data_IF_101392936785
#
_entry.id   IF_101392936785
#
_cell.length_a   1.000
_cell.length_b   1.000
_cell.length_c   1.000
_cell.angle_alpha   90.00
_cell.angle_beta   90.00
_cell.angle_gamma   90.00
#
_symmetry.space_group_name_H-M   'P 1'
#
loop_
_entity.id
_entity.type
_entity.pdbx_description
1 polymer ?
#
# COMPACT_ATOMS: atom_id res chain seq x y z
N UNK A 1 1.68 20.33 21.49
CA UNK A 1 1.11 19.32 22.16
C UNK A 1 2.27 18.60 23.75
N UNK A 2 1.71 18.62 24.44
CA UNK A 2 2.58 18.50 25.67
C UNK A 2 3.04 17.13 26.08
N UNK A 3 2.56 16.09 25.38
CA UNK A 3 3.13 14.68 25.33
C UNK A 3 3.75 14.00 24.29
N UNK A 4 4.08 14.31 23.31
CA UNK A 4 4.06 13.96 21.61
C UNK A 4 3.92 12.65 21.44
N UNK A 5 2.85 12.50 21.93
CA UNK A 5 1.58 10.88 21.39
C UNK A 5 1.84 10.99 20.35
N UNK A 6 2.47 9.43 19.58
CA UNK A 6 2.61 9.60 18.73
C UNK A 6 1.65 8.01 18.01
N UNK A 7 1.18 7.86 17.26
CA UNK A 7 0.47 6.48 16.65
C UNK A 7 -0.66 6.34 17.68
N UNK A 8 -1.19 4.99 16.85
CA UNK A 8 -2.08 4.58 18.08
C UNK A 8 -1.59 3.05 19.12
N UNK A 9 -1.81 2.86 19.74
CA UNK A 9 -1.52 1.69 21.17
C UNK A 9 -2.15 0.22 20.63
N UNK A 10 -2.75 0.43 19.29
CA UNK A 10 -3.64 -0.84 18.95
C UNK A 10 -3.90 -2.15 19.72
N UNK A 11 -4.12 -1.70 21.46
CA UNK A 11 -4.21 -3.09 22.50
C UNK A 11 -2.79 -4.00 23.02
N UNK A 12 -1.93 -3.12 22.31
CA UNK A 12 -0.47 -4.47 22.32
C UNK A 12 0.44 -3.49 23.33
N UNK A 13 1.44 -4.16 23.72
CA UNK A 13 2.96 -3.85 24.09
C UNK A 13 3.31 -2.97 23.26
N UNK A 14 4.55 -2.14 23.45
CA UNK A 14 5.43 -1.64 22.70
C UNK A 14 5.72 -1.91 21.52
N UNK A 15 6.50 -2.97 21.90
CA UNK A 15 7.37 -4.13 21.55
C UNK A 15 6.65 -5.14 20.59
N UNK A 16 5.46 -5.70 20.96
CA UNK A 16 4.38 -6.08 19.92
C UNK A 16 4.33 -5.90 18.74
N UNK A 17 3.59 -4.46 19.43
CA UNK A 17 3.16 -3.32 18.18
C UNK A 17 4.20 -3.06 17.19
N UNK A 18 5.86 -2.38 17.48
CA UNK A 18 6.43 -2.53 16.64
C UNK A 18 6.86 -3.80 15.67
N UNK A 19 6.60 -4.66 16.37
CA UNK A 19 6.80 -6.27 15.67
C UNK A 19 6.22 -6.07 14.50
N UNK A 20 4.54 -5.99 14.88
CA UNK A 20 3.57 -6.52 14.16
C UNK A 20 3.32 -5.47 12.79
N UNK A 21 4.00 -3.84 12.89
CA UNK A 21 3.68 -3.15 12.21
C UNK A 21 5.14 -3.31 10.88
N UNK A 22 5.83 -3.88 11.28
CA UNK A 22 7.33 -4.36 10.80
C UNK A 22 6.59 -5.38 9.88
N UNK A 23 6.25 -6.26 10.24
CA UNK A 23 5.31 -7.95 9.56
C UNK A 23 4.53 -6.98 8.63
N UNK A 24 3.66 -6.76 9.24
CA UNK A 24 2.70 -5.86 7.91
C UNK A 24 3.22 -5.23 6.68
N UNK A 25 4.23 -4.30 7.11
CA UNK A 25 5.14 -3.93 5.71
C UNK A 25 5.91 -4.56 4.77
N UNK A 26 6.48 -5.98 5.71
CA UNK A 26 6.84 -6.29 4.93
C UNK A 26 6.17 -7.06 4.54
N UNK A 27 5.58 -7.83 4.69
CA UNK A 27 4.57 -8.77 4.07
C UNK A 27 3.48 -8.13 2.75
N UNK A 28 3.42 -6.65 2.88
CA UNK A 28 3.27 -5.92 1.59
C UNK A 28 4.11 -6.18 0.51
N UNK A 29 5.44 -5.33 0.91
CA UNK A 29 6.59 -5.96 -0.27
C UNK A 29 6.96 -7.19 -0.58
N UNK A 30 6.33 -8.45 0.10
CA UNK A 30 6.75 -9.70 0.01
C UNK A 30 5.57 -10.31 -0.81
N UNK A 31 4.49 -9.38 -1.42
CA UNK A 31 3.79 -9.58 -2.33
C UNK A 31 4.12 -9.49 -3.89
N UNK A 32 5.51 -9.25 -3.89
CA UNK A 32 5.91 -8.86 -5.58
C UNK A 32 6.83 -10.07 -5.35
N UNK A 33 7.00 -11.24 -4.40
CA UNK A 33 8.04 -12.06 -4.82
C UNK A 33 7.36 -12.93 -6.10
N UNK A 34 8.86 -13.64 -6.69
CA UNK A 34 8.74 -14.30 -7.86
C UNK A 34 8.09 -15.54 -7.53
N UNK A 35 7.75 -16.12 -8.64
CA UNK A 35 6.57 -17.25 -9.05
C UNK A 35 7.23 -18.46 -7.80
N UNK A 36 8.83 -18.87 -8.61
CA UNK A 36 9.92 -19.83 -7.61
C UNK A 36 9.71 -19.71 -6.09
N UNK A 37 9.47 -18.23 -5.59
CA UNK A 37 9.53 -18.18 -3.81
C UNK A 37 8.16 -18.58 -3.64
N UNK A 38 7.62 -18.16 -4.05
CA UNK A 38 6.16 -18.37 -3.72
C UNK A 38 5.56 -19.98 -3.81
N UNK A 39 6.09 -20.84 -4.99
CA UNK A 39 6.00 -21.98 -4.60
C UNK A 39 6.68 -22.75 -3.24
N UNK A 40 7.58 -22.34 -3.28
CA UNK A 40 8.50 -22.73 -2.07
C UNK A 40 7.66 -22.52 -0.72
N UNK A 41 7.15 -21.13 -0.46
CA UNK A 41 6.53 -20.46 0.89
C UNK A 41 4.71 -21.03 1.06
N UNK A 42 4.69 -21.94 -0.66
CA UNK A 42 3.34 -21.83 -0.58
C UNK A 42 1.88 -20.67 -0.22
N UNK A 43 2.61 -19.78 -0.40
CA UNK A 43 1.64 -18.11 0.15
C UNK A 43 1.42 -17.56 -1.54
N UNK A 44 0.57 -17.95 -2.41
CA UNK A 44 0.37 -16.90 -3.63
C UNK A 44 -0.39 -16.10 -3.23
N UNK A 45 0.20 -15.04 -3.35
CA UNK A 45 -0.91 -13.77 -3.34
C UNK A 45 -2.19 -13.20 -4.64
N UNK A 46 -2.93 -13.07 -3.96
CA UNK A 46 -4.21 -12.77 -5.28
C UNK A 46 -4.03 -11.82 -6.05
N UNK A 47 -3.32 -10.28 -5.10
CA UNK A 47 -3.26 -9.31 -5.64
C UNK A 47 -1.88 -9.20 -5.18
N UNK A 48 -0.89 -8.71 -6.41
CA UNK A 48 0.53 -8.44 -5.79
C UNK A 48 0.22 -6.54 -5.60
N UNK A 49 1.41 -6.08 -4.36
CA UNK A 49 1.44 -4.96 -4.26
C UNK A 49 0.09 -4.29 -3.31
N UNK A 50 -0.88 -5.22 -2.49
CA UNK A 50 -1.79 -5.24 -1.97
C UNK A 50 -2.07 -6.36 -0.59
N UNK A 51 -2.21 -5.93 0.63
CA UNK A 51 -2.74 -6.17 1.58
C UNK A 51 -4.19 -5.72 1.81
N UNK A 52 -4.69 -6.46 2.64
CA UNK A 52 -6.07 -6.55 3.45
C UNK A 52 -5.93 -6.82 5.27
N UNK A 53 -5.94 -5.47 5.62
CA UNK A 53 -5.88 -5.63 7.06
C UNK A 53 -7.40 -4.54 7.65
N UNK A 54 -7.50 -4.12 8.66
CA UNK A 54 -8.39 -3.45 9.70
C UNK A 54 -7.48 -1.86 8.82
N UNK A 55 -8.95 -1.31 9.17
CA UNK A 55 -8.17 0.57 8.92
C UNK A 55 -7.52 1.28 9.46
N UNK A 56 -7.83 0.88 10.75
CA UNK A 56 -6.51 1.51 11.77
C UNK A 56 -5.42 0.58 12.12
N UNK A 57 -5.10 -0.04 11.70
CA UNK A 57 -3.68 -0.90 11.18
C UNK A 57 -3.20 -0.33 9.79
N UNK A 58 -3.71 -0.24 8.51
CA UNK A 58 -3.31 0.41 7.73
C UNK A 58 -2.94 1.66 7.67
N UNK A 59 -3.57 2.38 8.42
CA UNK A 59 -3.16 3.69 8.86
C UNK A 59 -1.47 3.99 9.54
N UNK A 60 -2.02 3.25 9.92
CA UNK A 60 -0.16 3.11 11.15
C UNK A 60 0.76 2.87 10.08
N UNK A 61 0.85 1.28 9.18
CA UNK A 61 1.42 0.81 8.82
C UNK A 61 1.58 1.78 7.57
N UNK A 62 1.04 2.60 6.96
CA UNK A 62 1.11 3.54 5.67
C UNK A 62 2.22 4.27 5.99
N UNK A 63 2.63 5.00 7.22
CA UNK A 63 3.66 5.76 7.27
C UNK A 63 5.11 5.23 7.33
N UNK A 64 5.11 3.76 7.42
CA UNK A 64 6.62 2.45 7.79
C UNK A 64 6.64 2.78 6.29
N UNK A 65 5.84 2.30 5.18
CA UNK A 65 5.76 1.87 3.52
C UNK A 65 7.02 3.28 2.99
N UNK A 66 5.69 4.08 3.11
CA UNK A 66 5.99 5.08 2.33
C UNK A 66 7.71 5.89 3.04
N UNK A 67 7.82 5.59 4.09
CA UNK A 67 9.22 6.09 4.32
C UNK A 67 10.35 5.05 3.75
N UNK A 68 10.06 3.38 3.53
CA UNK A 68 10.48 3.30 2.82
C UNK A 68 10.75 2.96 1.33
N UNK A 69 10.00 3.31 0.72
CA UNK A 69 9.52 3.31 -0.68
C UNK A 69 10.48 4.65 -0.89
N UNK A 70 10.36 5.84 -0.20
CA UNK A 70 11.59 7.17 -0.26
C UNK A 70 12.83 6.71 0.01
N UNK A 71 13.18 6.19 0.49
CA UNK A 71 14.40 5.61 0.81
C UNK A 71 15.01 4.74 -0.23
N UNK A 72 14.34 4.16 -0.76
CA UNK A 72 14.65 3.24 -1.61
C UNK A 72 14.61 4.08 -3.41
N UNK A 73 13.53 4.98 -3.19
CA UNK A 73 13.78 5.57 -4.95
C UNK A 73 15.05 6.51 -4.46
N UNK A 74 15.02 7.37 -3.05
CA UNK A 74 16.38 8.55 -3.31
C UNK A 74 17.70 7.95 -3.66
N UNK A 75 17.96 6.80 -3.54
CA UNK A 75 19.47 5.92 -3.90
C UNK A 75 19.27 5.80 -5.22
N UNK A 76 18.18 5.54 -6.15
CA UNK A 76 18.41 5.03 -7.42
C UNK A 76 19.10 5.32 -8.21
N UNK A 77 19.62 7.12 -8.33
CA UNK A 77 20.27 7.50 -9.08
C UNK A 77 22.12 7.25 -8.95
N UNK A 78 22.28 6.39 -7.31
CA UNK A 78 23.32 5.77 -6.82
C UNK A 78 23.61 4.54 -7.28
N UNK A 79 22.51 3.64 -7.83
CA UNK A 79 22.98 2.26 -8.56
C UNK A 79 23.49 2.31 -10.09
N UNK A 80 22.84 3.47 -10.73
CA UNK A 80 23.33 4.06 -12.31
C UNK A 80 24.81 4.20 -12.16
N UNK A 81 24.77 5.00 -11.19
CA UNK A 81 26.28 5.40 -10.94
C UNK A 81 27.34 4.46 -10.71
N UNK A 82 26.77 3.65 -9.75
CA UNK A 82 28.04 2.48 -9.10
C UNK A 82 28.01 1.12 -10.54
N UNK A 83 26.66 1.25 -10.87
CA UNK A 83 26.93 0.13 -12.06
C UNK A 83 28.02 0.88 -13.08
N UNK A 84 27.87 2.02 -13.59
CA UNK A 84 28.78 2.91 -14.54
C UNK A 84 30.29 2.55 -14.24
N UNK A 85 30.81 2.48 -12.59
CA UNK A 85 31.98 2.92 -12.49
C UNK A 85 32.06 1.04 -12.50
N UNK A 86 31.55 0.23 -12.26
CA UNK A 86 31.61 -1.32 -12.47
C UNK A 86 32.28 -2.24 -13.87
N UNK A 87 32.97 -2.72 -13.91
CA UNK A 87 33.90 -3.13 -15.27
C UNK A 87 32.57 -3.84 -15.73
N UNK A 88 32.54 -4.10 -17.47
CA UNK A 88 31.29 -4.40 -18.40
C UNK A 88 31.45 -6.03 -18.21
N UNK A 89 32.53 -6.88 -17.82
CA UNK A 89 32.92 -8.23 -17.73
C UNK A 89 32.18 -8.86 -16.37
N UNK A 90 32.18 -7.83 -15.41
CA UNK A 90 31.35 -7.97 -14.03
C UNK A 90 30.17 -7.72 -14.06
N UNK A 91 29.51 -6.90 -14.96
CA UNK A 91 28.43 -6.20 -15.14
C UNK A 91 27.14 -7.27 -15.64
N UNK A 92 27.62 -8.21 -16.86
CA UNK A 92 26.89 -9.04 -17.29
C UNK A 92 26.50 -10.08 -16.49
N UNK A 93 27.25 -10.53 -15.29
CA UNK A 93 27.20 -11.56 -14.19
C UNK A 93 25.56 -11.24 -13.92
N UNK A 94 24.89 -12.36 -13.47
CA UNK A 94 24.13 -12.52 -13.11
C UNK A 94 24.06 -12.49 -11.17
N UNK A 95 25.56 -12.97 -10.74
CA UNK A 95 25.84 -12.70 -9.81
C UNK A 95 27.60 -12.53 -9.61
N UNK A 96 27.76 -11.89 -8.88
CA UNK A 96 29.29 -11.07 -9.03
C UNK A 96 29.92 -12.39 -8.11
N UNK A 97 31.02 -13.17 -8.82
CA UNK A 97 31.73 -14.33 -8.39
C UNK A 97 32.69 -13.66 -7.75
N UNK A 98 32.85 -13.98 -6.23
CA UNK A 98 34.03 -13.39 -5.51
C UNK A 98 35.07 -14.21 -5.91
N UNK A 99 35.14 -15.48 -6.17
CA UNK A 99 36.56 -16.14 -6.48
C UNK A 99 36.87 -16.19 -7.94
N UNK A 100 36.12 -15.19 -9.22
CA UNK A 100 36.82 -15.19 -10.16
C UNK A 100 38.13 -14.02 -10.15
N UNK A 101 39.47 -14.30 -10.90
CA UNK A 101 40.45 -13.27 -10.63
C UNK A 101 40.43 -12.16 -11.20
N UNK A 102 39.45 -11.59 -12.13
CA UNK A 102 39.01 -10.59 -12.53
C UNK A 102 38.39 -9.74 -11.14
N UNK A 103 37.48 -10.17 -10.64
CA UNK A 103 36.95 -9.32 -9.90
C UNK A 103 38.13 -9.70 -8.80
N UNK A 104 39.15 -10.20 -8.52
CA UNK A 104 40.09 -10.01 -7.84
C UNK A 104 41.04 -9.00 -7.56
N UNK A 105 41.25 -8.84 -9.02
CA UNK A 105 42.17 -7.98 -9.42
C UNK A 105 41.27 -6.50 -9.29
N UNK A 106 40.10 -6.64 -9.98
CA UNK A 106 39.52 -5.38 -9.68
C UNK A 106 39.56 -4.83 -7.95
N UNK A 107 39.07 -5.49 -7.33
CA UNK A 107 38.84 -5.07 -5.72
C UNK A 107 40.30 -4.80 -5.19
N UNK A 108 41.01 -4.71 -5.76
CA UNK A 108 42.51 -3.89 -5.45
C UNK A 108 42.66 -3.10 -6.14
N UNK A 109 41.81 -3.01 -6.96
CA UNK A 109 42.54 -1.22 -8.01
C UNK A 109 41.81 -0.10 -7.65
N UNK A 110 42.34 1.40 -7.47
CA UNK A 110 41.22 2.50 -7.18
C UNK A 110 39.67 2.69 -7.65
N UNK A 111 39.23 1.82 -9.21
CA UNK A 111 38.07 1.59 -9.47
C UNK A 111 37.17 1.18 -8.46
N UNK A 112 37.44 0.12 -7.55
CA UNK A 112 37.02 -0.79 -6.68
C UNK A 112 36.58 0.53 -5.60
N UNK A 113 37.60 1.43 -5.17
CA UNK A 113 37.20 2.44 -3.79
C UNK A 113 36.14 3.43 -4.32
N UNK A 114 36.42 3.70 -5.72
CA UNK A 114 35.55 4.73 -6.45
C UNK A 114 33.98 4.08 -6.52
N UNK A 115 33.79 2.64 -6.65
CA UNK A 115 32.66 2.25 -6.84
C UNK A 115 31.83 1.82 -5.25
N UNK A 116 32.87 1.75 -4.46
CA UNK A 116 32.29 1.11 -3.19
C UNK A 116 31.78 2.50 -2.27
N UNK A 117 32.79 3.81 -2.85
CA UNK A 117 32.25 5.00 -2.25
C UNK A 117 30.48 5.54 -3.00
N UNK A 118 30.79 4.98 -4.36
CA UNK A 118 29.38 5.04 -4.94
C UNK A 118 28.48 4.42 -4.30
N UNK A 119 28.83 3.01 -3.78
CA UNK A 119 27.45 1.83 -3.25
C UNK A 119 27.07 2.33 -1.57
N UNK A 120 28.29 3.29 -1.13
CA UNK A 120 27.81 3.51 0.50
C UNK A 120 26.19 4.20 0.40
N UNK A 121 25.81 4.79 -0.01
CA UNK A 121 24.61 5.40 0.08
C UNK A 121 23.31 4.76 0.06
N UNK A 122 24.01 3.34 -0.86
CA UNK A 122 22.64 2.15 -1.20
C UNK A 122 22.43 1.57 0.23
N UNK A 123 23.72 1.29 0.52
CA UNK A 123 23.96 0.39 2.06
C UNK A 123 23.65 0.95 3.13
N UNK A 124 23.47 2.03 3.12
CA UNK A 124 23.14 2.79 4.31
C UNK A 124 21.48 2.73 4.10
N UNK A 125 20.90 3.24 2.79
CA UNK A 125 19.45 3.10 2.94
C UNK A 125 19.35 1.74 3.34
N UNK A 126 19.71 0.72 2.91
CA UNK A 126 19.42 -0.88 2.59
C UNK A 126 18.88 -1.07 3.99
N UNK A 127 20.44 -0.70 4.85
CA UNK A 127 20.39 -0.82 6.60
C UNK A 127 19.25 -0.47 7.47
N UNK A 128 18.78 0.62 6.77
CA UNK A 128 17.83 1.52 7.41
C UNK A 128 16.53 1.24 6.91
N UNK A 129 16.41 0.84 6.01
CA UNK A 129 15.03 0.04 5.72
C UNK A 129 14.86 -1.31 6.50
N UNK A 130 15.87 -2.08 6.34
CA UNK A 130 16.13 -3.43 6.93
C UNK A 130 15.64 -3.30 8.53
N UNK A 131 15.97 -1.71 9.56
CA UNK A 131 15.53 -1.58 10.64
C UNK A 131 14.20 -1.60 10.85
N UNK A 132 13.82 -0.89 9.41
CA UNK A 132 12.11 -0.96 9.56
C UNK A 132 11.35 -1.73 9.60
N UNK A 133 11.70 -2.93 8.11
CA UNK A 133 11.25 -3.75 7.66
C UNK A 133 11.38 -5.14 8.50
N UNK A 134 12.88 -5.56 9.28
CA UNK A 134 13.25 -6.82 9.90
C UNK A 134 13.06 -7.66 9.06
N UNK A 135 12.54 -7.69 7.59
CA UNK A 135 12.64 -8.92 6.75
C UNK A 135 13.88 -8.35 5.82
N UNK A 136 15.11 -9.62 5.11
CA UNK A 136 15.81 -9.03 3.92
C UNK A 136 15.38 -9.22 2.38
N UNK A 137 14.59 -9.99 2.43
CA UNK A 137 13.82 -10.68 1.39
C UNK A 137 13.26 -9.20 0.80
N UNK A 138 12.37 -8.84 1.77
CA UNK A 138 11.47 -7.59 1.56
C UNK A 138 12.20 -5.95 1.53
N UNK A 139 13.51 -6.17 1.95
CA UNK A 139 14.66 -5.06 1.48
C UNK A 139 14.91 -5.24 -0.32
N UNK A 140 15.60 -6.67 -0.24
CA UNK A 140 15.77 -6.88 -2.10
C UNK A 140 14.82 -6.29 -2.92
N UNK A 141 13.59 -6.79 -2.64
CA UNK A 141 12.24 -6.73 -3.48
C UNK A 141 11.67 -5.19 -3.42
N UNK A 142 12.14 -4.60 -2.65
CA UNK A 142 11.57 -3.06 -2.58
C UNK A 142 12.86 -2.14 -3.42
N UNK A 143 14.13 -2.50 -3.25
CA UNK A 143 15.08 -1.54 -3.56
C UNK A 143 15.08 -2.24 -5.47
N UNK A 144 14.75 -3.91 -5.86
CA UNK A 144 15.17 -4.30 -6.95
C UNK A 144 14.35 -4.48 -7.56
N UNK A 145 13.13 -4.27 -7.13
CA UNK A 145 11.69 -4.00 -8.24
C UNK A 145 10.79 -3.54 -8.10
N UNK A 146 10.51 -2.76 -6.84
CA UNK A 146 9.36 -1.95 -6.88
C UNK A 146 9.84 -0.48 -6.61
N UNK A 147 10.65 -0.06 -6.23
CA UNK A 147 11.45 1.12 -6.55
C UNK A 147 11.57 1.69 -7.67
N UNK A 148 12.58 0.89 -8.50
CA UNK A 148 12.58 1.21 -9.83
C UNK A 148 11.34 1.48 -11.19
N UNK A 149 10.32 0.25 -10.85
CA UNK A 149 9.26 0.31 -11.63
C UNK A 149 8.00 1.32 -10.75
N UNK A 150 8.23 1.62 -9.80
CA UNK A 150 7.57 3.21 -9.41
C UNK A 150 7.95 4.35 -9.93
N UNK A 151 9.55 4.54 -9.76
CA UNK A 151 10.40 5.51 -10.42
C UNK A 151 9.45 5.13 -12.54
N UNK A 152 10.03 4.24 -13.01
CA UNK A 152 9.13 4.12 -14.44
C UNK A 152 8.16 4.70 -14.37
N UNK A 153 7.02 4.24 -13.67
CA UNK A 153 5.38 4.54 -13.70
C UNK A 153 5.10 5.96 -13.53
N UNK A 154 6.42 6.75 -12.59
CA UNK A 154 5.63 8.10 -11.83
C UNK A 154 7.32 8.49 -11.65
N UNK A 155 7.68 9.10 -12.47
CA UNK A 155 9.07 9.65 -12.24
C UNK A 155 9.03 10.91 -10.97
N UNK A 156 8.27 12.15 -11.63
CA UNK A 156 8.06 13.20 -10.59
C UNK A 156 7.14 13.02 -9.44
N UNK A 157 6.93 12.00 -9.12
CA UNK A 157 5.85 11.74 -7.63
C UNK A 157 6.99 11.59 -6.60
N UNK A 158 6.61 12.64 -5.48
CA UNK A 158 7.68 12.43 -4.75
C UNK A 158 7.30 11.86 -3.44
N UNK A 159 6.09 11.45 -3.08
CA UNK A 159 5.39 10.92 -2.15
C UNK A 159 3.78 10.54 -2.72
N UNK A 160 3.22 10.00 -1.82
CA UNK A 160 1.80 9.31 -1.54
C UNK A 160 1.49 8.09 -2.78
N UNK A 161 2.84 7.07 -2.28
CA UNK A 161 2.82 5.79 -3.33
C UNK A 161 1.43 4.89 -2.62
N UNK A 162 1.15 4.97 -1.61
CA UNK A 162 0.10 4.02 -0.79
C UNK A 162 -1.27 4.85 -1.02
N UNK A 163 -2.07 3.68 -1.59
CA UNK A 163 -3.53 4.00 -1.23
C UNK A 163 -4.57 3.05 -0.28
N UNK A 164 -5.56 3.49 0.36
CA UNK A 164 -6.31 2.75 1.38
C UNK A 164 -7.29 2.72 0.76
N UNK A 165 -8.13 1.97 0.80
CA UNK A 165 -9.41 1.22 0.29
C UNK A 165 -10.30 0.72 1.02
N UNK A 166 -11.15 1.42 1.89
CA UNK A 166 -12.21 0.91 2.60
C UNK A 166 -12.97 -0.47 2.13
N UNK A 167 -13.03 -1.68 2.88
CA UNK A 167 -14.35 -2.69 2.54
C UNK A 167 -15.49 -2.48 3.34
N UNK A 168 -16.46 -1.97 2.19
CA UNK A 168 -18.15 -2.01 2.42
C UNK A 168 -18.54 -3.27 3.60
N UNK A 169 -18.07 -4.35 3.73
CA UNK A 169 -18.61 -5.27 4.61
C UNK A 169 -17.72 -5.58 5.60
N UNK A 170 -18.02 -5.52 6.48
CA UNK A 170 -17.64 -5.67 8.16
C UNK A 170 -16.50 -7.22 8.67
N UNK A 171 -15.66 -7.39 9.17
CA UNK A 171 -15.19 -8.14 9.64
C UNK A 171 -16.09 -9.34 10.25
N UNK A 172 -16.36 -10.67 9.67
CA UNK A 172 -17.41 -11.22 10.88
C UNK A 172 -16.62 -11.68 12.03
N UNK A 173 -17.75 -11.90 13.38
CA UNK A 173 -17.42 -11.84 14.59
C UNK A 173 -17.24 -10.57 15.26
N UNK A 174 -16.09 -9.76 14.79
CA UNK A 174 -15.68 -8.35 15.69
C UNK A 174 -16.25 -6.94 15.34
N UNK A 175 -17.32 -7.56 13.84
CA UNK A 175 -17.34 -5.66 12.79
C UNK A 175 -16.79 -5.16 12.63
N UNK A 176 -15.43 -5.16 12.83
CA UNK A 176 -14.57 -4.52 12.29
C UNK A 176 -14.03 -4.29 11.11
N UNK A 177 -14.39 -2.44 10.89
CA UNK A 177 -13.85 -2.25 9.12
C UNK A 177 -12.69 -2.50 8.47
N UNK A 178 -12.58 -3.40 7.78
CA UNK A 178 -11.26 -3.42 6.82
C UNK A 178 -11.45 -2.40 5.58
N UNK A 179 -9.97 -2.71 5.23
CA UNK A 179 -9.47 -1.85 4.42
C UNK A 179 -8.06 -2.60 4.31
N UNK A 180 -8.27 -2.23 2.36
CA UNK A 180 -7.20 -2.88 1.92
C UNK A 180 -5.78 -1.28 1.51
N UNK A 181 -4.71 -2.00 2.07
CA UNK A 181 -3.64 -1.13 1.95
C UNK A 181 -3.13 -1.74 0.88
N UNK A 182 -2.69 -0.89 -0.52
CA UNK A 182 -2.42 -1.37 -2.02
C UNK A 182 -0.91 0.01 -2.33
N UNK A 183 -0.33 -0.55 -2.63
CA UNK A 183 0.83 0.17 -3.30
C UNK A 183 0.39 1.05 -5.11
N UNK A 184 0.53 2.35 -5.02
CA UNK A 184 0.22 2.81 -6.20
C UNK A 184 0.90 2.01 -7.75
N UNK A 185 0.45 1.47 -8.72
CA UNK A 185 1.37 1.10 -9.83
C UNK A 185 0.46 1.54 -11.20
N UNK A 186 0.83 0.92 -12.37
CA UNK A 186 0.09 0.92 -13.57
C UNK A 186 -1.35 0.62 -13.53
N UNK A 187 -1.67 -0.74 -12.90
CA UNK A 187 -2.63 -1.22 -12.83
C UNK A 187 -3.68 -0.81 -11.77
N UNK A 188 -3.64 0.40 -11.59
CA UNK A 188 -3.98 1.17 -10.01
C UNK A 188 -4.72 2.74 -10.86
N UNK A 189 -3.74 3.11 -11.60
CA UNK A 189 -4.62 4.12 -12.34
C UNK A 189 -6.02 3.56 -13.63
N UNK A 190 -6.91 3.82 -12.69
CA UNK A 190 -7.76 3.10 -13.20
C UNK A 190 -8.13 4.88 -13.86
N UNK A 191 -8.43 4.84 -15.69
CA UNK A 191 -8.61 5.99 -15.87
C UNK A 191 -10.01 6.40 -15.27
N UNK A 192 -10.22 7.22 -14.69
CA UNK A 192 -11.01 8.24 -14.09
C UNK A 192 -11.87 9.12 -15.34
N UNK A 193 -11.39 8.69 -16.55
CA UNK A 193 -12.14 8.49 -18.06
C UNK A 193 -13.24 7.76 -18.66
N UNK A 194 -13.53 6.26 -17.63
CA UNK A 194 -14.14 5.92 -18.20
C UNK A 194 -15.27 5.28 -16.56
N UNK A 195 -15.48 6.21 -15.53
CA UNK A 195 -16.85 6.03 -14.59
C UNK A 195 -17.68 6.36 -15.70
N UNK A 196 -18.83 5.80 -16.46
CA UNK A 196 -19.69 5.66 -17.07
C UNK A 196 -20.64 5.67 -15.94
N UNK A 197 -20.51 6.61 -15.49
CA UNK A 197 -22.21 6.94 -14.70
C UNK A 197 -22.92 5.83 -14.91
N UNK A 198 -23.26 4.76 -13.99
CA UNK A 198 -24.88 3.81 -14.26
C UNK A 198 -25.99 4.51 -14.63
N UNK A 199 -26.16 4.55 -15.96
CA UNK A 199 -27.46 5.52 -16.68
C UNK A 199 -28.39 5.26 -15.28
N UNK A 200 -28.79 6.36 -14.82
CA UNK A 200 -30.28 6.53 -14.34
C UNK A 200 -31.62 5.72 -14.90
N UNK A 201 -31.46 4.54 -13.97
CA UNK A 201 -33.02 4.03 -15.20
C UNK A 201 -33.96 5.07 -14.98
N UNK A 202 -34.37 5.07 -16.76
CA UNK A 202 -34.96 5.66 -17.39
C UNK A 202 -36.01 5.15 -16.95
N UNK A 203 -36.93 5.80 -16.15
CA UNK A 203 -38.36 5.64 -16.11
C UNK A 203 -39.12 5.64 -16.74
N UNK A 204 -39.54 4.69 -17.66
CA UNK A 204 -40.55 4.63 -18.62
C UNK A 204 -41.93 5.37 -17.91
N UNK A 205 -42.38 6.20 -18.60
CA UNK A 205 -43.32 7.23 -19.08
C UNK A 205 -44.37 6.21 -18.84
N UNK A 206 -45.14 5.86 -17.32
CA UNK A 206 -46.26 5.37 -17.39
C UNK A 206 -47.22 6.23 -17.98
N UNK A 207 -48.20 5.47 -18.80
CA UNK A 207 -49.36 6.49 -19.07
C UNK A 207 -50.04 6.98 -18.25
N UNK A 208 -50.75 8.80 -18.61
CA UNK A 208 -51.55 8.87 -17.92
C UNK A 208 -52.80 7.99 -17.79
N UNK A 209 -53.36 7.25 -16.90
CA UNK A 209 -54.89 7.40 -17.07
C UNK A 209 -55.73 8.56 -16.13
N UNK A 210 -56.18 9.15 -16.70
CA UNK A 210 -56.81 9.98 -17.01
C UNK A 210 -58.57 9.49 -16.27
N UNK A 211 -58.84 8.97 -15.33
CA UNK A 211 -60.31 9.06 -14.81
C UNK A 211 -59.95 8.74 -13.35
N UNK A 212 -60.73 10.30 -12.68
CA UNK A 212 -60.50 10.44 -10.97
C UNK A 212 -62.27 10.66 -11.32
N UNK A 213 -63.01 9.33 -10.43
CA UNK A 213 -64.45 10.04 -10.11
C UNK A 213 -64.23 10.99 -9.34
N UNK A 214 -64.56 12.28 -8.76
CA UNK A 214 -64.94 12.71 -7.55
C UNK A 214 -65.98 11.74 -6.82
N UNK A 215 -65.85 12.12 -5.53
CA UNK A 215 -67.63 11.32 -4.62
C UNK A 215 -67.24 12.26 -3.30
N UNK A 216 -67.76 13.34 -3.29
CA UNK A 216 -68.34 13.37 -2.05
C UNK A 216 -68.77 12.89 -0.80
N UNK A 217 -68.59 13.19 0.42
CA UNK A 217 -68.91 13.34 1.30
C UNK A 217 -67.87 12.94 2.56
N UNK A 218 -68.15 14.13 3.39
CA UNK A 218 -67.78 14.34 4.97
C UNK A 218 -69.23 14.50 5.65
N UNK A 219 -69.08 13.47 6.97
CA UNK A 219 -69.71 13.83 8.10
C UNK A 219 -68.79 14.13 8.91
N UNK A 220 -68.64 15.37 9.36
CA UNK A 220 -68.59 15.95 11.19
C UNK A 220 -68.84 15.15 12.19
N UNK A 221 -68.47 14.43 12.99
CA UNK A 221 -69.10 14.30 14.36
C UNK A 221 -67.75 14.86 15.29
N UNK A 222 -68.16 16.10 16.05
CA UNK A 222 -67.87 15.97 17.22
C UNK A 222 -67.24 15.13 18.25
N UNK A 223 -66.89 15.48 19.11
CA UNK A 223 -66.62 14.46 20.52
C UNK A 223 -65.70 14.91 21.65
N UNK A 224 -65.32 15.71 22.16
CA UNK A 224 -63.95 15.40 23.26
C UNK A 224 -65.05 15.02 24.29
N UNK A 225 -64.21 14.54 25.31
CA UNK A 225 -64.37 14.87 26.82
C UNK A 225 -63.33 15.07 27.81
N UNK A 226 -63.07 16.07 28.34
CA UNK A 226 -61.42 16.40 29.03
C UNK A 226 -62.17 15.95 30.86
N UNK A 227 -61.31 15.47 31.28
CA UNK A 227 -61.62 15.45 32.81
C UNK A 227 -60.33 14.54 33.27
N UNK A 228 -59.12 15.23 33.78
CA UNK A 228 -59.24 14.97 35.35
C UNK A 228 -58.69 14.08 36.06
N UNK A 229 -57.63 14.26 36.88
CA UNK A 229 -57.16 14.34 38.40
C UNK A 229 -55.83 12.95 38.12
N UNK A 230 -55.03 13.64 38.99
CA UNK A 230 -53.88 13.54 39.85
C UNK A 230 -54.37 13.27 41.39
N UNK A 231 -53.67 12.37 42.42
CA UNK A 231 -52.84 12.77 42.89
C UNK A 231 -51.26 12.27 42.49
#
# INVERSE_FOLDING_TARGET
>A
MRHRRRGRQLGRSSSHRKAMLKNMASSLFLTERGELATEIHGNTPRVRRRITTTIQKAKEVRSIVEKCITLARKVQPAYEAADALMPESLRTADKLNKQEETYKVWRKSDDWQAWAAARAPIVNAQRKALRMLGSREAVDILFNDIAPALLEENPNRVSGFTRILKIAKPRLGDNGTQAILEILGENNNRDTSESVAPAAPVLDDAPADDDAPADDDAPADDDAPADDDAP
#
